data_IF_785004681163
#
_entry.id   IF_785004681163
#
_cell.length_a   1.000
_cell.length_b   1.000
_cell.length_c   1.000
_cell.angle_alpha   90.00
_cell.angle_beta   90.00
_cell.angle_gamma   90.00
#
_symmetry.space_group_name_H-M   'P 1'
#
loop_
_entity.id
_entity.type
_entity.pdbx_description
1 polymer ?
#
# COMPACT_ATOMS: atom_id res chain seq x y z
N UNK A 1 -25.22 -21.72 1.21
CA UNK A 1 -24.40 -23.40 1.50
C UNK A 1 -24.76 -23.41 3.49
N UNK A 2 -25.10 -24.01 3.89
CA UNK A 2 -24.93 -24.39 5.48
C UNK A 2 -23.59 -24.93 5.54
N UNK A 3 -22.31 -24.05 6.45
CA UNK A 3 -21.04 -24.38 6.70
C UNK A 3 -21.19 -25.65 7.68
N UNK A 4 -20.81 -26.86 7.59
CA UNK A 4 -20.60 -28.11 8.75
C UNK A 4 -20.77 -27.93 10.01
N UNK A 5 -21.41 -28.21 10.66
CA UNK A 5 -21.35 -27.93 12.04
C UNK A 5 -20.41 -28.92 12.90
N UNK A 6 -19.38 -29.17 12.86
CA UNK A 6 -18.36 -29.78 13.46
C UNK A 6 -16.96 -29.38 14.19
N UNK A 7 -17.24 -28.34 14.66
CA UNK A 7 -15.53 -27.93 14.87
C UNK A 7 -16.26 -27.30 16.65
N UNK A 8 -15.30 -27.39 17.88
CA UNK A 8 -16.16 -26.41 18.67
C UNK A 8 -14.78 -25.61 18.60
N UNK A 9 -15.95 -24.42 18.97
CA UNK A 9 -15.18 -22.94 19.35
C UNK A 9 -14.10 -23.01 20.70
N UNK A 10 -12.78 -22.55 20.32
CA UNK A 10 -12.11 -22.87 21.14
C UNK A 10 -12.20 -21.69 22.47
N UNK A 11 -12.43 -22.36 23.57
CA UNK A 11 -12.48 -21.68 24.80
C UNK A 11 -12.58 -20.58 25.17
N UNK A 12 -11.17 -19.94 24.55
CA UNK A 12 -11.35 -18.63 24.93
C UNK A 12 -11.69 -17.64 24.31
N UNK A 13 -12.34 -17.92 23.35
CA UNK A 13 -13.29 -16.87 22.33
C UNK A 13 -14.41 -17.01 22.47
N UNK A 14 -15.13 -17.41 23.56
CA UNK A 14 -16.77 -17.32 24.12
C UNK A 14 -16.63 -15.66 24.74
N UNK A 15 -15.31 -15.36 25.25
CA UNK A 15 -15.36 -13.97 25.95
C UNK A 15 -14.93 -12.64 25.14
N UNK A 16 -14.67 -13.11 23.67
CA UNK A 16 -13.84 -12.25 23.21
C UNK A 16 -15.36 -11.43 22.51
N UNK A 17 -14.84 -10.05 22.78
CA UNK A 17 -16.03 -8.89 22.39
C UNK A 17 -16.15 -8.67 20.53
N UNK A 18 -16.54 -8.97 19.69
CA UNK A 18 -16.31 -8.51 18.87
C UNK A 18 -17.85 -7.49 18.06
N UNK A 19 -17.89 -7.28 18.93
CA UNK A 19 -19.08 -5.94 18.64
C UNK A 19 -18.72 -4.75 18.23
N UNK A 20 -17.05 -4.12 18.30
CA UNK A 20 -16.23 -2.73 17.68
C UNK A 20 -15.96 -3.31 16.23
N UNK A 21 -15.51 -4.67 15.93
CA UNK A 21 -15.51 -5.33 14.62
C UNK A 21 -17.07 -4.89 13.44
N UNK A 22 -18.15 -5.94 14.33
CA UNK A 22 -19.52 -5.92 13.40
C UNK A 22 -19.89 -4.34 13.22
N UNK A 23 -19.98 -3.27 14.28
CA UNK A 23 -20.43 -1.97 14.18
C UNK A 23 -19.68 -1.31 12.74
N UNK A 24 -18.12 -1.81 12.87
CA UNK A 24 -17.47 -0.97 11.55
C UNK A 24 -17.70 -1.94 10.39
N UNK A 25 -18.18 -2.86 10.65
CA UNK A 25 -18.81 -3.28 8.93
C UNK A 25 -19.99 -3.48 9.15
N UNK A 26 -20.85 -2.85 9.91
CA UNK A 26 -21.78 -2.72 9.40
C UNK A 26 -23.21 -3.53 9.15
N UNK A 27 -22.79 -4.80 9.48
CA UNK A 27 -23.28 -6.15 9.15
C UNK A 27 -23.09 -7.14 10.55
N UNK A 28 -23.95 -7.62 10.35
CA UNK A 28 -24.19 -8.94 11.61
C UNK A 28 -23.56 -10.22 10.88
N UNK A 29 -22.47 -11.09 11.53
CA UNK A 29 -21.84 -12.34 11.00
C UNK A 29 -22.51 -13.33 12.41
N UNK A 30 -22.18 -14.39 11.85
CA UNK A 30 -22.64 -15.90 12.67
C UNK A 30 -21.31 -16.05 13.36
N UNK A 31 -20.87 -16.19 14.56
CA UNK A 31 -19.64 -15.97 15.32
C UNK A 31 -18.83 -17.50 14.60
N UNK A 32 -19.36 -18.29 14.60
CA UNK A 32 -18.58 -19.30 13.71
C UNK A 32 -17.46 -18.93 12.21
N UNK A 33 -18.83 -18.15 11.63
CA UNK A 33 -18.10 -17.90 10.64
C UNK A 33 -16.96 -16.74 10.81
N UNK A 34 -17.15 -15.59 11.89
CA UNK A 34 -16.35 -14.49 11.89
C UNK A 34 -15.18 -15.10 12.53
N UNK A 35 -14.95 -16.07 13.34
CA UNK A 35 -13.98 -16.81 13.84
C UNK A 35 -12.89 -17.60 12.69
N UNK A 36 -13.75 -18.53 12.17
CA UNK A 36 -13.12 -18.47 10.53
C UNK A 36 -12.28 -17.08 10.16
N UNK A 37 -12.48 -16.51 9.62
CA UNK A 37 -12.09 -15.11 8.89
C UNK A 37 -11.01 -14.99 9.53
N UNK A 38 -10.96 -14.80 11.29
CA UNK A 38 -10.13 -14.39 11.58
C UNK A 38 -9.04 -15.43 12.15
N UNK A 39 -9.45 -17.13 12.30
CA UNK A 39 -8.30 -17.69 12.09
C UNK A 39 -7.03 -18.09 11.05
N UNK A 40 -6.01 -17.99 11.52
CA UNK A 40 -4.53 -17.72 10.86
C UNK A 40 -4.32 -19.50 10.63
N UNK A 41 -3.53 -19.44 9.30
CA UNK A 41 -3.54 -21.10 9.34
C UNK A 41 -2.67 -21.38 10.49
N UNK A 42 -1.74 -20.72 10.95
CA UNK A 42 -0.65 -20.90 12.21
C UNK A 42 -1.38 -21.80 13.66
N UNK A 43 -2.85 -20.85 13.41
CA UNK A 43 -3.70 -21.38 14.53
C UNK A 43 -4.09 -22.75 14.83
N UNK A 44 -4.75 -22.94 13.22
CA UNK A 44 -5.19 -24.16 12.83
C UNK A 44 -4.15 -25.16 12.60
N UNK A 45 -2.86 -24.76 12.50
CA UNK A 45 -1.77 -26.13 12.98
C UNK A 45 -1.88 -26.62 13.96
N UNK A 46 -2.29 -25.35 15.07
CA UNK A 46 -1.96 -25.83 16.49
C UNK A 46 -3.03 -26.44 17.18
N UNK A 47 -4.26 -26.47 16.65
CA UNK A 47 -5.32 -26.47 16.69
C UNK A 47 -6.11 -27.52 15.92
N UNK A 48 -5.87 -28.80 15.29
CA UNK A 48 -6.33 -30.04 14.37
C UNK A 48 -8.07 -30.05 14.95
N UNK A 49 -8.40 -29.49 13.54
CA UNK A 49 -10.29 -29.62 13.62
C UNK A 49 -10.87 -28.01 13.00
N UNK A 50 -9.58 -27.29 13.44
CA UNK A 50 -10.10 -25.87 13.29
C UNK A 50 -9.85 -25.42 11.92
N UNK A 51 -11.64 -24.59 11.32
CA UNK A 51 -10.56 -24.60 9.76
C UNK A 51 -9.87 -22.68 9.81
N UNK A 52 -9.17 -22.86 8.84
CA UNK A 52 -8.34 -21.52 8.71
C UNK A 52 -8.83 -20.80 7.85
N UNK A 53 -8.90 -19.47 7.35
CA UNK A 53 -9.48 -18.11 6.59
C UNK A 53 -8.84 -18.48 5.19
N UNK A 54 -8.04 -19.37 4.80
CA UNK A 54 -7.67 -19.34 3.28
C UNK A 54 -8.36 -19.25 1.98
N UNK A 55 -9.50 -20.44 2.32
CA UNK A 55 -10.89 -20.40 1.45
C UNK A 55 -11.56 -18.98 1.46
N UNK A 56 -11.76 -18.42 2.85
CA UNK A 56 -12.59 -17.35 2.64
C UNK A 56 -11.55 -16.19 2.02
N UNK A 57 -10.72 -16.02 2.57
CA UNK A 57 -9.46 -15.28 1.91
C UNK A 57 -9.66 -15.26 0.01
N UNK A 58 -9.58 -16.40 -0.33
CA UNK A 58 -9.80 -16.44 -1.76
C UNK A 58 -10.76 -16.06 -2.35
N UNK A 59 -12.22 -16.13 -1.97
CA UNK A 59 -13.65 -15.85 -1.80
C UNK A 59 -13.39 -14.40 -2.35
N UNK A 60 -12.99 -13.52 -0.51
CA UNK A 60 -12.93 -12.05 -0.28
C UNK A 60 -12.45 -11.70 -1.51
N UNK A 61 -10.84 -11.57 -1.90
CA UNK A 61 -10.25 -11.38 -2.92
C UNK A 61 -10.90 -11.48 -3.68
N UNK A 62 -11.68 -12.25 -4.68
CA UNK A 62 -12.68 -12.40 -6.03
C UNK A 62 -13.69 -11.40 -5.45
N UNK A 63 -14.11 -11.12 -4.63
CA UNK A 63 -15.42 -10.13 -4.21
C UNK A 63 -14.70 -8.46 -3.95
N UNK A 64 -14.01 -8.36 -3.22
CA UNK A 64 -12.59 -6.87 -3.29
C UNK A 64 -12.89 -6.76 -4.50
N UNK A 65 -12.03 -7.49 -5.96
CA UNK A 65 -11.40 -7.21 -6.77
C UNK A 65 -12.90 -6.88 -7.55
N UNK A 66 -13.95 -7.63 -7.60
CA UNK A 66 -15.45 -6.72 -9.29
C UNK A 66 -15.81 -5.76 -8.13
N UNK A 67 -15.88 -5.70 -7.08
CA UNK A 67 -16.46 -4.64 -6.33
C UNK A 67 -15.53 -3.25 -6.38
N UNK A 68 -14.71 -3.13 -6.69
CA UNK A 68 -13.58 -1.98 -7.05
C UNK A 68 -13.55 -1.86 -8.04
N UNK A 69 -13.54 -2.84 -9.30
CA UNK A 69 -13.36 -3.07 -10.72
C UNK A 69 -14.53 -1.91 -10.87
N UNK A 70 -15.74 -2.49 -10.48
CA UNK A 70 -17.16 -2.10 -11.24
C UNK A 70 -17.06 -0.45 -10.44
N UNK A 71 -16.57 0.29 -9.51
CA UNK A 71 -16.76 1.14 -8.73
C UNK A 71 -15.70 2.17 -9.29
N UNK A 72 -14.34 1.66 -9.92
CA UNK A 72 -13.59 2.56 -11.14
C UNK A 72 -14.23 2.55 -11.95
N UNK A 73 -14.41 1.73 -12.70
CA UNK A 73 -15.35 1.59 -14.20
C UNK A 73 -16.41 2.61 -14.36
N UNK A 74 -17.49 3.01 -13.50
CA UNK A 74 -18.41 3.67 -12.98
C UNK A 74 -17.95 5.31 -12.63
N UNK A 75 -16.98 5.38 -11.71
CA UNK A 75 -16.15 7.18 -11.51
C UNK A 75 -15.45 7.28 -12.21
N UNK A 76 -14.69 6.47 -13.28
CA UNK A 76 -13.83 6.71 -14.24
C UNK A 76 -13.79 6.55 -16.02
N UNK A 77 -15.22 6.86 -15.63
CA UNK A 77 -15.37 6.54 -17.42
C UNK A 77 -14.56 6.83 -18.77
N UNK A 78 -14.02 8.23 -18.24
CA UNK A 78 -13.01 8.76 -19.50
C UNK A 78 -11.61 7.92 -19.39
N UNK A 79 -11.48 6.81 -18.19
CA UNK A 79 -10.15 6.59 -18.50
C UNK A 79 -9.82 5.18 -18.91
N UNK A 80 -8.65 5.28 -19.66
CA UNK A 80 -8.72 3.55 -20.28
C UNK A 80 -8.22 2.48 -19.43
N UNK A 81 -8.43 1.56 -20.03
CA UNK A 81 -8.33 0.18 -19.48
C UNK A 81 -6.91 0.14 -18.14
N UNK A 82 -5.41 0.33 -19.05
CA UNK A 82 -4.49 -0.21 -18.25
C UNK A 82 -4.40 1.20 -16.91
N UNK A 83 -4.91 2.61 -16.97
CA UNK A 83 -4.95 3.14 -15.76
C UNK A 83 -6.14 2.44 -14.79
N UNK A 84 -7.35 2.29 -15.17
CA UNK A 84 -8.51 1.07 -14.64
C UNK A 84 -7.26 0.64 -13.92
N UNK A 85 -6.74 -0.77 -14.17
CA UNK A 85 -6.31 -2.20 -13.81
C UNK A 85 -4.67 -1.40 -12.58
N UNK A 86 -4.45 -0.33 -13.54
CA UNK A 86 -3.25 0.44 -12.41
C UNK A 86 -3.81 0.45 -10.75
N UNK A 87 -4.63 1.46 -11.00
CA UNK A 87 -5.71 1.80 -10.30
C UNK A 87 -5.95 1.18 -9.34
N UNK A 88 -7.01 -0.22 -9.43
CA UNK A 88 -7.48 -1.41 -9.32
C UNK A 88 -6.42 -2.18 -8.11
N UNK A 89 -5.37 -2.39 -9.10
CA UNK A 89 -3.99 -3.11 -8.27
C UNK A 89 -3.33 -2.10 -7.14
N UNK A 90 -3.45 -1.32 -7.02
CA UNK A 90 -3.22 -0.33 -6.00
C UNK A 90 -4.17 -0.50 -5.06
N UNK A 91 -5.22 -0.14 -5.47
CA UNK A 91 -6.29 -0.04 -3.98
C UNK A 91 -6.54 -1.61 -3.18
N UNK A 92 -6.34 -2.49 -3.96
CA UNK A 92 -6.41 -3.89 -3.70
C UNK A 92 -4.92 -4.20 -3.12
N UNK A 93 -4.22 -3.57 -2.81
CA UNK A 93 -2.86 -4.54 -2.52
C UNK A 93 -2.94 -4.76 -1.49
N UNK A 94 -1.55 -5.89 -0.88
CA UNK A 94 -1.78 -6.23 0.01
C UNK A 94 -2.00 -5.12 1.45
N UNK A 95 -0.71 -4.00 0.86
CA UNK A 95 0.00 -3.04 1.61
C UNK A 95 -1.37 -2.00 1.95
N UNK A 96 -2.43 -2.18 1.39
CA UNK A 96 -3.53 -0.72 1.40
C UNK A 96 -4.39 -1.63 2.14
N UNK A 97 -4.94 -2.89 1.70
CA UNK A 97 -5.54 -3.39 2.79
C UNK A 97 -5.14 -3.78 4.07
N UNK A 98 -3.55 -4.66 4.34
CA UNK A 98 -3.27 -3.91 5.81
C UNK A 98 -3.30 -2.38 6.65
N UNK A 99 -3.49 -1.92 5.96
CA UNK A 99 -3.91 0.10 6.21
C UNK A 99 -5.00 0.00 6.59
N UNK A 100 -5.84 -0.58 5.93
CA UNK A 100 -6.95 -0.61 6.01
C UNK A 100 -7.41 -1.42 7.59
N UNK A 101 -7.21 -2.71 7.43
CA UNK A 101 -7.11 -3.40 8.80
C UNK A 101 -6.62 -2.91 9.95
N UNK A 102 -5.73 -2.17 10.16
CA UNK A 102 -5.51 -1.08 11.26
C UNK A 102 -5.98 0.13 11.50
N UNK A 103 -7.35 0.03 11.04
CA UNK A 103 -8.82 1.10 11.03
C UNK A 103 -10.06 0.27 11.46
N UNK A 104 -9.97 -0.60 11.27
CA UNK A 104 -11.11 -1.65 11.89
C UNK A 104 -10.96 -1.89 13.25
N UNK A 105 -12.21 -1.43 13.67
CA UNK A 105 -12.13 -1.11 15.11
C UNK A 105 -11.18 -0.26 15.83
N UNK A 106 -11.58 -0.64 17.20
CA UNK A 106 -10.75 0.48 18.55
C UNK A 106 -8.98 0.29 18.11
N UNK A 107 -8.93 -0.48 17.88
CA UNK A 107 -7.42 -1.05 17.92
C UNK A 107 -6.91 -1.53 16.59
N UNK A 108 -7.66 -2.19 15.53
CA UNK A 108 -7.10 -3.04 14.26
C UNK A 108 -7.89 -3.83 14.20
N UNK A 109 -7.76 -5.05 13.19
CA UNK A 109 -8.53 -6.30 13.20
C UNK A 109 -7.76 -6.94 13.59
N UNK A 110 -5.99 -6.58 13.75
CA UNK A 110 -5.02 -7.59 14.18
C UNK A 110 -5.22 -7.86 16.09
N UNK A 111 -6.35 -7.38 16.55
CA UNK A 111 -5.95 -7.72 17.72
C UNK A 111 -7.53 -9.38 18.24
N UNK A 112 -8.19 -9.02 16.97
CA UNK A 112 -9.82 -10.17 16.76
C UNK A 112 -8.31 -11.52 15.61
N UNK A 113 -7.27 -11.40 15.32
CA UNK A 113 -6.66 -12.56 14.87
C UNK A 113 -5.97 -13.83 15.70
N UNK A 114 -6.47 -14.68 15.33
CA UNK A 114 -6.30 -16.44 16.08
C UNK A 114 -5.07 -17.02 15.40
N UNK A 115 -3.89 -16.60 15.94
CA UNK A 115 -2.37 -16.72 15.81
C UNK A 115 -2.04 -18.00 16.25
N UNK A 116 -1.02 -18.83 15.51
CA UNK A 116 -0.32 -19.88 16.35
C UNK A 116 0.69 -19.08 17.04
N UNK A 117 1.44 -19.52 18.25
CA UNK A 117 2.10 -19.10 19.55
C UNK A 117 3.30 -19.04 18.52
N UNK A 118 4.40 -19.48 17.88
CA UNK A 118 4.88 -18.94 17.11
C UNK A 118 4.76 -17.88 16.03
N UNK A 119 3.88 -17.61 15.82
CA UNK A 119 3.89 -16.36 14.57
C UNK A 119 2.97 -15.49 15.41
N UNK A 120 2.26 -15.19 16.53
CA UNK A 120 2.27 -14.31 17.98
C UNK A 120 3.61 -14.00 18.37
N UNK A 121 4.64 -14.08 18.63
CA UNK A 121 6.05 -14.17 19.27
C UNK A 121 6.55 -13.49 18.35
N UNK A 122 6.37 -13.52 17.13
CA UNK A 122 6.91 -12.83 15.84
C UNK A 122 5.97 -11.18 15.50
N UNK A 123 5.47 -10.77 16.03
CA UNK A 123 4.40 -9.97 15.84
C UNK A 123 3.44 -9.77 14.97
N UNK A 124 2.93 -11.40 14.44
CA UNK A 124 2.12 -11.86 13.33
C UNK A 124 0.91 -10.80 13.06
N UNK A 125 0.09 -10.26 14.46
CA UNK A 125 -0.85 -9.42 14.51
C UNK A 125 -0.87 -7.59 13.71
N UNK A 126 0.01 -8.02 13.51
CA UNK A 126 0.52 -6.57 12.66
C UNK A 126 1.62 -6.33 11.27
N UNK A 127 2.07 -7.80 10.93
CA UNK A 127 2.41 -8.30 9.81
C UNK A 127 1.15 -7.94 8.69
N UNK A 128 1.65 -7.02 7.60
CA UNK A 128 1.06 -6.72 6.63
C UNK A 128 0.13 -7.50 5.98
N UNK A 129 1.10 -9.18 5.83
CA UNK A 129 0.31 -10.34 4.95
C UNK A 129 -0.55 -10.57 5.35
N UNK A 130 -0.46 -11.39 6.64
CA UNK A 130 -1.85 -11.48 7.94
C UNK A 130 -2.38 -10.60 7.84
N UNK A 131 -2.34 -9.53 8.12
CA UNK A 131 -3.75 -8.73 8.08
C UNK A 131 -4.14 -8.36 6.93
N UNK A 132 -3.73 -8.35 5.41
CA UNK A 132 -4.03 -8.31 4.44
C UNK A 132 -5.23 -9.46 3.79
N UNK A 133 -4.83 -10.85 3.73
CA UNK A 133 -5.32 -12.03 4.10
C UNK A 133 -6.87 -12.01 5.01
N UNK A 134 -6.87 -11.85 6.57
CA UNK A 134 -7.76 -11.72 7.17
C UNK A 134 -8.63 -10.54 7.21
N UNK A 135 -8.44 -9.54 5.95
CA UNK A 135 -9.27 -8.69 5.63
C UNK A 135 -10.05 -9.30 4.86
N UNK A 136 -9.96 -9.79 3.69
CA UNK A 136 -10.02 -10.32 2.28
C UNK A 136 -11.08 -11.62 3.20
N UNK A 137 -10.55 -12.46 4.18
CA UNK A 137 -11.64 -13.34 4.61
C UNK A 137 -12.89 -12.85 5.43
N UNK A 138 -12.52 -11.53 5.73
CA UNK A 138 -13.55 -11.12 6.15
C UNK A 138 -14.71 -10.91 5.18
N UNK A 139 -14.35 -9.97 4.04
CA UNK A 139 -14.80 -9.64 3.33
C UNK A 139 -15.76 -10.66 2.74
N UNK A 140 -15.00 -11.85 2.16
CA UNK A 140 -15.71 -13.50 2.22
C UNK A 140 -16.66 -13.81 2.80
N UNK A 141 -16.21 -13.39 4.37
CA UNK A 141 -17.41 -14.45 5.30
C UNK A 141 -18.75 -13.28 5.10
N UNK A 142 -18.75 -12.06 4.86
CA UNK A 142 -19.63 -11.28 4.48
C UNK A 142 -20.46 -11.42 3.22
N UNK A 143 -19.55 -12.28 1.84
CA UNK A 143 -20.26 -12.26 1.01
C UNK A 143 -21.03 -13.98 0.77
N UNK A 144 -20.50 -14.30 1.58
CA UNK A 144 -21.31 -15.92 2.23
C UNK A 144 -22.56 -15.60 3.13
N UNK A 145 -22.81 -14.39 3.60
CA UNK A 145 -23.86 -14.83 4.55
C UNK A 145 -24.73 -13.81 4.00
N UNK A 146 -24.51 -12.34 3.15
CA UNK A 146 -25.27 -11.52 2.55
C UNK A 146 -25.56 -11.47 1.13
N UNK A 147 -24.36 -12.20 0.55
CA UNK A 147 -24.43 -12.45 -0.63
C UNK A 147 -23.52 -10.46 -1.29
N UNK A 148 -23.73 -10.51 -2.99
CA UNK A 148 -23.09 -9.01 -3.21
C UNK A 148 -23.35 -7.92 -3.16
N UNK A 149 -24.44 -7.38 -2.89
CA UNK A 149 -24.92 -6.21 -2.96
C UNK A 149 -23.88 -5.68 -1.43
N UNK A 150 -24.79 -6.86 -0.53
CA UNK A 150 -24.20 -6.28 1.02
C UNK A 150 -22.94 -6.56 0.91
N UNK A 151 -22.30 -7.38 0.26
CA UNK A 151 -21.05 -7.05 -0.01
C UNK A 151 -19.97 -6.04 -0.53
N UNK A 152 -20.18 -5.56 -1.37
CA UNK A 152 -19.80 -4.65 -2.05
C UNK A 152 -20.40 -3.01 -1.67
N UNK A 153 -21.25 -2.73 -0.55
CA UNK A 153 -21.67 -1.80 -0.02
C UNK A 153 -21.04 -1.56 1.38
N UNK A 154 -20.36 -2.64 2.22
CA UNK A 154 -19.36 -2.84 2.96
C UNK A 154 -17.70 -2.31 2.11
N UNK A 155 -17.55 -3.12 1.65
CA UNK A 155 -15.85 -3.16 0.87
C UNK A 155 -16.10 -1.75 0.37
N UNK A 156 -16.85 -1.12 -0.27
CA UNK A 156 -16.98 0.16 -1.21
C UNK A 156 -16.72 0.85 0.33
N UNK A 157 -17.73 0.69 0.96
CA UNK A 157 -18.03 2.17 2.21
C UNK A 157 -16.18 2.14 2.96
N UNK A 158 -15.80 0.88 3.09
CA UNK A 158 -14.31 0.99 3.24
C UNK A 158 -13.20 1.46 2.78
N UNK A 159 -13.50 0.96 1.93
CA UNK A 159 -12.21 1.44 0.49
C UNK A 159 -12.20 2.45 -0.43
N UNK A 160 -13.69 3.10 0.11
CA UNK A 160 -13.92 4.62 -0.52
C UNK A 160 -12.79 5.91 -0.64
N UNK A 161 -11.89 5.99 0.72
CA UNK A 161 -10.71 6.66 0.94
C UNK A 161 -9.97 6.60 -0.17
N UNK A 162 -9.29 5.36 -0.02
CA UNK A 162 -8.27 4.69 -1.00
C UNK A 162 -8.80 5.24 -2.36
N UNK A 163 -10.08 4.92 -2.75
CA UNK A 163 -10.88 4.93 -4.08
C UNK A 163 -10.21 6.39 -4.65
N UNK A 164 -11.31 7.57 -3.73
CA UNK A 164 -10.55 8.57 -3.82
C UNK A 164 -9.62 9.20 -3.74
N UNK A 165 -8.50 8.91 -2.91
CA UNK A 165 -7.23 9.26 -3.50
C UNK A 165 -6.61 8.93 -4.49
N UNK A 166 -6.56 7.76 -4.58
CA UNK A 166 -5.88 6.57 -6.14
C UNK A 166 -6.77 7.91 -7.34
N UNK A 167 -8.01 8.40 -7.38
CA UNK A 167 -8.32 9.32 -8.33
C UNK A 167 -7.63 10.68 -8.15
N UNK A 168 -7.79 10.94 -6.75
CA UNK A 168 -6.77 12.86 -7.27
C UNK A 168 -5.42 12.56 -6.95
N UNK A 169 -4.96 11.54 -6.71
CA UNK A 169 -3.20 11.26 -6.91
C UNK A 169 -2.96 11.25 -8.42
N UNK A 170 -4.02 11.09 -9.39
CA UNK A 170 -3.71 10.95 -10.58
C UNK A 170 -3.17 9.40 -10.71
N UNK A 171 -3.47 8.58 -10.41
CA UNK A 171 -3.28 7.20 -10.62
C UNK A 171 -2.23 6.38 -9.94
N UNK A 172 -2.45 5.79 -9.38
CA UNK A 172 -1.50 5.33 -8.19
C UNK A 172 -0.34 4.53 -8.66
N UNK A 173 0.14 5.53 -9.61
CA UNK A 173 1.06 5.16 -10.80
C UNK A 173 2.47 4.60 -9.61
N UNK A 174 2.55 3.12 -10.32
CA UNK A 174 4.30 3.01 -10.17
C UNK A 174 4.67 4.20 -10.73
N UNK A 175 5.06 5.42 -10.04
CA UNK A 175 5.73 6.72 -10.69
C UNK A 175 6.80 6.56 -11.22
N UNK A 176 7.55 5.43 -10.78
CA UNK A 176 9.01 5.01 -11.42
C UNK A 176 8.84 4.50 -12.86
N UNK A 177 7.95 3.43 -12.72
CA UNK A 177 7.22 2.69 -14.19
C UNK A 177 6.81 4.00 -15.26
N UNK A 178 5.94 4.87 -15.19
CA UNK A 178 5.81 5.74 -15.73
C UNK A 178 6.59 6.85 -15.97
N UNK A 179 7.75 7.11 -15.31
CA UNK A 179 8.63 8.04 -15.56
C UNK A 179 9.36 6.86 -16.65
N UNK A 180 9.88 5.59 -16.36
CA UNK A 180 10.62 4.75 -17.08
C UNK A 180 10.08 5.45 -18.81
N UNK A 181 8.76 4.51 -18.51
CA UNK A 181 8.22 4.64 -20.01
C UNK A 181 8.04 6.09 -20.56
N UNK A 182 8.03 6.89 -20.02
CA UNK A 182 8.06 8.34 -20.64
C UNK A 182 9.42 8.34 -21.23
N UNK A 183 10.18 8.48 -20.03
CA UNK A 183 12.17 8.86 -20.57
C UNK A 183 12.80 7.85 -21.74
N UNK A 184 11.94 6.90 -21.31
CA UNK A 184 12.54 5.97 -23.04
C UNK A 184 11.48 6.44 -24.17
N UNK A 185 10.44 6.76 -24.36
CA UNK A 185 10.26 7.58 -25.04
C UNK A 185 10.58 8.96 -25.53
N UNK A 186 10.81 9.73 -24.80
CA UNK A 186 11.72 11.07 -24.88
C UNK A 186 13.04 11.25 -24.42
N UNK A 187 13.40 10.84 -24.21
CA UNK A 187 15.17 10.88 -23.89
C UNK A 187 15.85 9.77 -24.22
N UNK A 188 15.75 8.57 -24.79
CA UNK A 188 16.13 7.45 -24.76
C UNK A 188 16.97 7.27 -23.63
N UNK A 189 16.70 7.29 -22.70
CA UNK A 189 17.13 7.25 -21.18
C UNK A 189 16.59 6.40 -20.17
N UNK A 190 16.94 6.04 -19.02
CA UNK A 190 16.15 5.35 -17.82
C UNK A 190 15.89 7.01 -16.73
N UNK A 191 15.04 7.02 -15.95
CA UNK A 191 15.21 8.11 -14.67
C UNK A 191 16.52 7.50 -14.18
N UNK A 192 17.12 8.57 -13.33
CA UNK A 192 18.11 8.42 -12.41
C UNK A 192 17.61 9.07 -10.71
N UNK A 193 17.73 8.64 -9.70
CA UNK A 193 17.73 9.12 -8.38
C UNK A 193 18.89 9.57 -8.34
N UNK A 194 18.76 10.77 -7.85
CA UNK A 194 19.69 11.30 -6.38
C UNK A 194 19.43 11.15 -5.38
N UNK A 195 19.88 10.36 -4.16
CA UNK A 195 19.62 10.03 -2.76
C UNK A 195 20.53 10.21 -2.24
N UNK A 196 19.88 11.14 -0.76
CA UNK A 196 20.73 11.68 0.38
C UNK A 196 19.89 10.69 1.24
N UNK A 197 20.70 11.07 2.49
CA UNK A 197 20.26 11.11 4.38
C UNK A 197 20.78 11.44 5.08
N UNK A 198 19.87 12.40 6.32
CA UNK A 198 20.12 12.47 7.09
C UNK A 198 19.47 11.75 9.00
N UNK A 199 20.20 12.36 9.52
CA UNK A 199 19.42 11.47 10.72
C UNK A 199 20.24 10.31 11.70
N UNK A 200 20.14 10.13 12.58
CA UNK A 200 20.71 8.93 13.01
C UNK A 200 19.85 7.74 13.00
N UNK A 201 20.84 6.20 12.65
CA UNK A 201 20.76 5.50 12.48
C UNK A 201 18.94 4.66 12.56
N UNK A 202 18.29 5.19 13.52
CA UNK A 202 17.17 4.96 14.32
C UNK A 202 15.92 5.75 13.79
N UNK A 203 16.45 6.67 12.89
CA UNK A 203 15.37 7.87 12.75
C UNK A 203 16.05 8.32 11.23
N UNK A 204 16.63 7.44 10.45
CA UNK A 204 17.19 8.47 9.04
C UNK A 204 15.85 8.06 8.12
N UNK A 205 16.37 9.78 7.26
CA UNK A 205 15.48 9.99 6.67
C UNK A 205 16.05 10.15 5.42
N UNK A 206 15.67 9.93 3.95
CA UNK A 206 16.07 9.61 2.88
C UNK A 206 15.35 11.09 1.59
N UNK A 207 16.27 11.26 0.82
CA UNK A 207 16.04 12.09 0.12
C UNK A 207 16.37 11.45 -1.40
N UNK A 208 15.35 12.46 -2.12
CA UNK A 208 15.44 11.44 -3.52
C UNK A 208 15.22 12.92 -4.68
N UNK A 209 15.95 13.17 -5.63
CA UNK A 209 15.81 13.74 -6.75
C UNK A 209 15.85 13.48 -7.74
N UNK A 210 14.88 13.32 -9.26
CA UNK A 210 14.50 12.33 -10.01
C UNK A 210 15.09 13.26 -11.13
N UNK A 211 16.20 12.67 -11.76
CA UNK A 211 16.88 13.37 -12.96
C UNK A 211 16.17 12.66 -14.41
N UNK A 212 16.28 13.35 -15.26
CA UNK A 212 15.51 12.97 -16.51
C UNK A 212 16.40 13.99 -17.75
N UNK A 213 17.07 13.01 -19.11
CA UNK A 213 17.82 13.76 -19.62
C UNK A 213 18.77 14.89 -19.54
N UNK A 214 19.67 14.43 -17.86
CA UNK A 214 20.52 15.26 -17.42
C UNK A 214 20.03 16.37 -17.23
N UNK A 215 18.32 16.69 -16.76
CA UNK A 215 18.08 17.79 -15.66
C UNK A 215 17.19 16.97 -14.67
N UNK A 216 17.35 17.90 -13.40
CA UNK A 216 16.43 17.52 -11.97
C UNK A 216 15.19 18.44 -12.40
N UNK A 217 14.23 17.60 -11.81
CA UNK A 217 12.87 17.82 -11.50
C UNK A 217 12.37 17.94 -10.49
N UNK A 218 11.98 16.90 -10.08
CA UNK A 218 11.03 16.45 -8.67
C UNK A 218 11.79 16.31 -7.75
N UNK A 219 11.91 16.60 -6.11
CA UNK A 219 12.36 16.15 -5.04
C UNK A 219 11.24 14.99 -3.90
N UNK A 220 11.76 14.49 -3.52
CA UNK A 220 10.94 13.31 -2.43
C UNK A 220 11.59 13.07 -1.10
N UNK A 221 11.09 12.74 0.08
CA UNK A 221 11.44 12.31 0.83
C UNK A 221 10.87 10.97 1.63
N UNK A 222 11.74 10.34 2.25
CA UNK A 222 10.69 9.32 2.88
C UNK A 222 11.70 8.27 4.23
N UNK A 223 11.13 7.42 4.59
CA UNK A 223 11.99 6.69 5.35
C UNK A 223 12.61 5.84 5.34
N UNK A 224 12.97 5.40 4.14
CA UNK A 224 13.51 4.61 3.42
C UNK A 224 13.86 5.26 2.07
N UNK A 225 14.98 4.55 1.28
CA UNK A 225 15.39 4.76 -0.13
C UNK A 225 14.13 4.74 -1.10
N UNK A 226 13.59 3.82 -1.07
CA UNK A 226 12.02 3.09 -1.51
C UNK A 226 11.41 4.08 -1.66
N UNK A 227 10.68 4.61 -0.22
CA UNK A 227 9.96 5.51 -0.41
C UNK A 227 10.25 7.15 -0.97
N UNK A 228 11.52 7.67 -0.62
CA UNK A 228 12.34 8.87 -1.23
C UNK A 228 11.90 8.50 -2.55
N UNK A 229 12.33 7.86 -3.47
CA UNK A 229 12.25 7.03 -4.41
C UNK A 229 11.13 7.71 -5.15
N UNK A 230 9.91 7.01 -4.65
CA UNK A 230 8.85 6.73 -5.15
C UNK A 230 8.09 8.49 -5.15
N UNK A 231 8.20 9.02 -4.10
CA UNK A 231 7.57 10.47 -3.80
C UNK A 231 8.63 11.27 -4.86
N UNK A 232 9.68 11.12 -4.76
CA UNK A 232 10.45 12.00 -6.74
C UNK A 232 10.46 11.60 -7.72
N UNK A 233 9.79 10.63 -7.84
CA UNK A 233 8.82 10.06 -9.06
C UNK A 233 8.17 11.15 -9.51
N UNK A 234 7.33 10.81 -8.21
CA UNK A 234 5.84 11.35 -8.14
C UNK A 234 5.99 13.37 -8.98
N UNK A 235 6.79 13.47 -7.88
CA UNK A 235 6.88 15.32 -7.68
C UNK A 235 8.10 15.46 -9.23
N UNK A 236 8.60 14.29 -10.05
CA UNK A 236 9.57 14.63 -11.46
C UNK A 236 7.83 14.39 -12.20
N UNK A 237 6.98 13.81 -12.18
CA UNK A 237 6.17 13.55 -12.94
C UNK A 237 5.19 14.08 -13.10
N UNK A 238 4.90 14.76 -11.88
CA UNK A 238 3.83 16.08 -11.73
C UNK A 238 4.56 18.00 -12.83
N UNK A 239 6.02 17.92 -11.93
CA UNK A 239 6.88 18.96 -13.03
C UNK A 239 6.47 18.66 -14.50
N UNK A 240 6.87 17.44 -14.93
CA UNK A 240 6.46 17.30 -16.63
C UNK A 240 5.03 17.37 -16.87
N UNK A 241 4.07 16.96 -16.38
CA UNK A 241 2.89 17.64 -16.31
C UNK A 241 2.41 18.46 -17.09
N UNK A 242 3.04 19.74 -16.10
CA UNK A 242 2.91 21.34 -15.85
C UNK A 242 4.15 21.70 -17.28
N UNK A 243 4.76 21.08 -17.59
CA UNK A 243 5.85 21.53 -18.93
C UNK A 243 6.81 22.64 -18.04
N UNK A 244 7.01 21.65 -16.58
CA UNK A 244 8.42 22.11 -16.58
C UNK A 244 9.88 21.82 -16.74
N UNK A 245 11.01 22.72 -17.52
CA UNK A 245 11.79 22.18 -18.01
C UNK A 245 13.08 21.95 -17.54
N UNK A 246 12.30 21.08 -16.18
CA UNK A 246 13.67 20.61 -14.95
C UNK A 246 14.76 22.25 -15.23
N UNK A 247 15.66 21.87 -14.12
CA UNK A 247 16.44 23.05 -13.30
C UNK A 247 17.64 21.73 -13.82
N UNK A 248 18.93 22.85 -13.49
CA UNK A 248 20.63 22.39 -13.78
C UNK A 248 20.28 21.23 -12.20
N UNK A 249 21.51 20.38 -12.25
CA UNK A 249 21.60 19.49 -11.25
C UNK A 249 21.80 20.52 -10.03
N UNK A 250 22.84 20.78 -10.02
CA UNK A 250 23.76 21.61 -9.24
C UNK A 250 22.31 22.41 -8.29
N UNK A 251 21.40 22.93 -9.13
CA UNK A 251 20.54 23.80 -8.19
C UNK A 251 19.36 23.10 -7.36
N UNK A 252 18.69 21.66 -7.71
CA UNK A 252 17.85 20.72 -7.35
C UNK A 252 19.01 19.69 -6.17
N UNK A 253 19.80 19.68 -5.92
CA UNK A 253 20.91 18.88 -5.34
C UNK A 253 21.08 19.94 -4.02
N UNK A 254 21.10 21.44 -4.55
CA UNK A 254 21.21 22.73 -3.13
C UNK A 254 19.54 22.55 -2.59
N UNK A 255 18.63 22.32 -3.33
CA UNK A 255 17.12 22.24 -3.07
C UNK A 255 17.00 21.57 -2.37
N UNK A 256 17.39 20.52 -1.96
CA UNK A 256 17.75 18.88 -1.53
C UNK A 256 17.93 19.05 -0.16
N UNK A 257 19.37 19.77 -0.17
CA UNK A 257 20.07 19.81 1.09
C UNK A 257 19.54 21.08 1.84
N UNK A 258 18.69 22.20 1.25
CA UNK A 258 18.55 23.50 2.03
C UNK A 258 16.98 22.91 3.25
N UNK A 259 16.25 21.60 3.20
CA UNK A 259 15.45 21.30 3.95
C UNK A 259 16.52 20.65 5.34
N UNK A 260 17.94 20.43 5.20
CA UNK A 260 18.56 20.03 5.95
C UNK A 260 18.77 20.45 6.92
N UNK A 261 19.24 19.77 8.53
CA UNK A 261 19.82 21.14 9.19
C UNK A 261 21.43 20.94 9.00
N UNK A 262 22.12 22.31 9.49
CA UNK A 262 23.54 22.62 8.25
C UNK A 262 24.74 21.41 9.22
N UNK A 263 23.98 20.78 10.35
CA UNK A 263 25.39 19.69 11.13
C UNK A 263 25.14 18.16 10.59
N UNK A 264 24.33 17.79 9.72
CA UNK A 264 24.04 16.73 8.88
C UNK A 264 24.79 16.61 7.55
N UNK A 265 25.11 17.21 7.21
CA UNK A 265 25.03 17.86 5.83
C UNK A 265 26.77 17.31 5.23
N UNK A 266 27.56 16.26 5.85
CA UNK A 266 28.59 15.13 5.49
C UNK A 266 28.74 14.80 3.87
N UNK A 267 28.91 15.85 2.96
CA UNK A 267 28.53 14.97 1.27
C UNK A 267 29.30 15.45 0.82
N UNK A 268 30.24 15.12 0.43
CA UNK A 268 31.33 15.17 -1.23
C UNK A 268 30.32 14.70 -2.46
N UNK A 269 29.10 15.78 -2.31
CA UNK A 269 28.03 15.28 -3.57
C UNK A 269 28.46 15.19 -4.66
N UNK A 270 29.85 15.61 -5.26
CA UNK A 270 30.86 15.41 -6.53
C UNK A 270 31.01 13.81 -6.19
N UNK A 271 31.64 12.95 -5.60
CA UNK A 271 31.74 11.88 -5.18
C UNK A 271 31.09 11.28 -6.03
N UNK A 272 29.62 11.10 -5.25
CA UNK A 272 28.25 10.33 -4.96
C UNK A 272 27.26 10.79 -6.47
N UNK A 273 27.82 11.53 -7.53
CA UNK A 273 27.28 12.31 -8.72
C UNK A 273 27.18 10.77 -9.59
N UNK A 274 26.25 10.71 -10.21
CA UNK A 274 26.14 10.17 -11.50
C UNK A 274 27.33 11.01 -12.56
N UNK A 275 28.20 10.12 -13.34
CA UNK A 275 29.42 10.39 -14.25
C UNK A 275 28.67 11.57 -15.69
N UNK A 276 27.46 11.69 -15.64
CA UNK A 276 27.30 12.37 -16.71
C UNK A 276 26.40 13.73 -16.24
N UNK A 277 26.36 13.28 -15.12
CA UNK A 277 25.98 14.68 -14.30
C UNK A 277 27.61 16.27 -13.78
N UNK A 278 28.57 14.92 -13.83
CA UNK A 278 29.94 15.71 -14.07
C UNK A 278 30.20 16.72 -15.30
N UNK A 279 29.57 15.91 -16.45
CA UNK A 279 30.01 16.74 -17.84
C UNK A 279 29.82 17.80 -18.26
N UNK A 280 28.28 18.49 -16.98
CA UNK A 280 27.40 19.53 -17.66
C UNK A 280 27.99 20.67 -17.05
N UNK A 281 29.08 20.83 -15.79
CA UNK A 281 28.88 21.43 -14.53
C UNK A 281 30.64 22.16 -15.03
N UNK A 282 31.48 21.80 -15.87
CA UNK A 282 32.57 21.53 -16.32
C UNK A 282 33.02 22.43 -17.87
N UNK A 283 31.98 22.56 -18.75
CA UNK A 283 32.03 23.30 -19.70
C UNK A 283 31.45 24.78 -19.79
N UNK A 284 31.11 25.29 -18.31
CA UNK A 284 30.30 26.55 -18.41
C UNK A 284 31.77 27.56 -17.40
#
# INVERSE_FOLDING_TARGET
MSIPPSWELPPDWENVDYTPLLEKLGVELSRELLIRALCHRSYAYEHPGIPNNERLEFLGDSVLNISVTERLFHQYPDRPEGELAKMRANIVSGYSLARLARTIGPTGLGEFLLLGRGEELTGGRDKDSILADATEAVFGAVHITHGIDVSRRVILGLMQPLIDDAGDAGIGLDWKTSLQEYAASEYSSAPVYYITSTGPDHAKVFYATGILGGRAYGTGRGPNKKKAEQAAARATWEAIQKGEKGSEIADDVARTLDGMPANDINLDVRKDMPKYAIKTVSDA
#
